data_IF_372732766536
#
_entry.id   IF_372732766536
#
_cell.length_a   1.000
_cell.length_b   1.000
_cell.length_c   1.000
_cell.angle_alpha   90.00
_cell.angle_beta   90.00
_cell.angle_gamma   90.00
#
_symmetry.space_group_name_H-M   'P 1'
#
loop_
_entity.id
_entity.type
_entity.pdbx_description
1 polymer ?
#
# COMPACT_ATOMS: atom_id res chain seq x y z
N UNK A 1 24.52 -45.35 7.51
CA UNK A 1 24.98 -44.52 8.30
C UNK A 1 23.47 -43.43 8.76
N UNK A 2 23.89 -43.53 10.04
CA UNK A 2 22.23 -42.89 10.53
C UNK A 2 22.24 -41.66 11.45
N UNK A 3 21.73 -40.31 10.84
CA UNK A 3 21.91 -39.00 10.88
C UNK A 3 20.92 -39.16 12.27
N UNK A 4 21.84 -38.83 13.20
CA UNK A 4 20.93 -38.63 14.74
C UNK A 4 20.62 -36.92 14.43
N UNK A 5 19.31 -36.54 14.64
CA UNK A 5 18.68 -35.75 14.45
C UNK A 5 18.63 -35.65 16.10
N UNK A 6 19.49 -34.25 16.81
CA UNK A 6 19.43 -33.99 17.75
C UNK A 6 18.24 -32.94 18.51
N UNK A 7 17.37 -33.53 18.54
CA UNK A 7 15.97 -32.37 19.06
C UNK A 7 16.43 -31.63 20.47
N UNK A 8 16.34 -30.37 20.58
CA UNK A 8 16.68 -29.10 21.43
C UNK A 8 15.24 -29.52 22.53
N UNK A 9 16.07 -29.72 23.18
CA UNK A 9 15.41 -30.47 25.14
C UNK A 9 15.41 -28.82 24.74
N UNK A 10 13.80 -28.33 24.91
CA UNK A 10 13.37 -27.12 25.83
C UNK A 10 13.89 -27.24 27.00
N UNK A 11 14.69 -26.85 27.93
CA UNK A 11 14.83 -26.47 29.31
C UNK A 11 13.78 -26.17 29.88
N UNK A 12 13.14 -26.92 30.92
CA UNK A 12 11.87 -25.84 31.86
C UNK A 12 12.49 -25.24 32.49
N UNK A 13 11.63 -23.98 32.29
CA UNK A 13 12.27 -22.59 33.47
C UNK A 13 11.17 -22.64 34.50
N UNK A 14 11.77 -22.81 35.71
CA UNK A 14 10.99 -22.52 36.67
C UNK A 14 10.23 -20.50 37.30
N UNK A 15 8.98 -20.94 37.43
CA UNK A 15 8.60 -19.74 37.86
C UNK A 15 9.53 -19.19 38.59
N UNK A 16 9.86 -19.27 39.14
CA UNK A 16 10.56 -18.62 40.79
C UNK A 16 12.07 -18.20 40.09
N UNK A 17 12.40 -18.52 38.95
CA UNK A 17 13.29 -17.54 38.15
C UNK A 17 12.97 -16.70 37.41
N UNK A 18 12.80 -15.27 38.18
CA UNK A 18 12.45 -14.08 37.66
C UNK A 18 12.95 -14.05 36.09
N UNK A 19 14.30 -13.80 35.90
CA UNK A 19 15.22 -13.54 34.86
C UNK A 19 15.08 -14.74 33.47
N UNK A 20 15.06 -15.95 34.13
CA UNK A 20 14.43 -17.04 33.79
C UNK A 20 13.48 -16.76 32.43
N UNK A 21 12.70 -16.84 33.22
CA UNK A 21 10.63 -16.23 32.67
C UNK A 21 10.76 -15.00 31.74
N UNK A 22 11.95 -13.90 31.83
CA UNK A 22 11.54 -12.67 30.95
C UNK A 22 12.66 -12.96 29.93
N UNK A 23 13.37 -13.82 30.21
CA UNK A 23 14.02 -14.63 28.73
C UNK A 23 13.27 -15.28 28.16
N UNK A 24 12.75 -16.02 28.08
CA UNK A 24 11.73 -16.74 27.36
C UNK A 24 10.59 -16.13 27.16
N UNK A 25 10.21 -14.95 27.87
CA UNK A 25 8.93 -14.29 27.44
C UNK A 25 9.42 -13.48 26.21
N UNK A 26 11.00 -12.75 26.27
CA UNK A 26 11.28 -12.26 24.84
C UNK A 26 11.60 -12.95 23.90
N UNK A 27 12.59 -13.87 24.08
CA UNK A 27 12.80 -14.69 22.82
C UNK A 27 11.41 -15.51 22.59
N UNK A 28 10.19 -15.58 23.17
CA UNK A 28 8.91 -16.00 22.65
C UNK A 28 8.51 -14.78 21.57
N UNK A 29 8.21 -13.70 22.26
CA UNK A 29 7.70 -12.42 21.59
C UNK A 29 8.98 -12.32 20.24
N UNK A 30 9.67 -12.32 20.15
CA UNK A 30 11.24 -12.42 19.37
C UNK A 30 10.57 -13.28 18.59
N UNK A 31 10.25 -14.58 18.65
CA UNK A 31 9.88 -15.64 17.27
C UNK A 31 8.97 -15.42 17.06
N UNK A 32 7.68 -14.87 17.53
CA UNK A 32 6.86 -14.75 16.76
C UNK A 32 6.85 -13.64 15.93
N UNK A 33 7.79 -12.39 16.55
CA UNK A 33 8.06 -11.50 15.19
C UNK A 33 8.48 -12.20 14.19
N UNK A 34 9.53 -13.38 14.14
CA UNK A 34 10.54 -13.68 12.83
C UNK A 34 9.12 -14.66 12.18
N UNK A 35 8.04 -14.81 12.95
CA UNK A 35 7.19 -16.00 11.99
C UNK A 35 6.30 -14.97 11.40
N UNK A 36 6.16 -13.77 12.14
CA UNK A 36 5.09 -12.55 11.55
C UNK A 36 6.12 -11.73 10.48
N UNK A 37 7.13 -12.00 10.51
CA UNK A 37 8.03 -11.94 9.26
C UNK A 37 8.10 -12.46 7.80
N UNK A 38 8.40 -13.87 8.51
CA UNK A 38 8.00 -15.06 7.20
C UNK A 38 6.98 -15.18 6.85
N UNK A 39 6.04 -14.64 7.01
CA UNK A 39 4.39 -14.58 6.56
C UNK A 39 4.27 -13.68 5.60
N UNK A 40 5.77 -12.30 5.71
CA UNK A 40 5.53 -11.57 4.81
C UNK A 40 5.82 -12.43 3.90
N UNK A 41 6.44 -13.07 3.69
CA UNK A 41 7.08 -13.98 2.01
C UNK A 41 5.98 -14.59 1.34
N UNK A 42 4.95 -15.03 1.90
CA UNK A 42 3.85 -15.60 1.56
C UNK A 42 3.50 -14.53 0.83
N UNK A 43 2.86 -14.71 -0.42
CA UNK A 43 2.59 -13.64 -1.45
C UNK A 43 1.15 -14.47 -1.47
N UNK A 44 -0.11 -13.28 -1.33
CA UNK A 44 -1.50 -14.18 -1.13
C UNK A 44 -1.22 -14.97 -2.67
N UNK A 45 -2.49 -15.94 -2.40
CA UNK A 45 -2.23 -16.33 -4.12
C UNK A 45 -3.23 -15.44 -5.23
N UNK A 46 -2.94 -15.24 -6.25
CA UNK A 46 -3.58 -13.90 -7.09
C UNK A 46 -5.10 -13.51 -6.88
N UNK A 47 -5.64 -12.71 -6.31
CA UNK A 47 -6.82 -11.94 -6.61
C UNK A 47 -7.75 -12.23 -7.57
N UNK A 48 -9.05 -12.83 -7.45
CA UNK A 48 -9.76 -13.20 -8.08
C UNK A 48 -9.96 -11.67 -9.21
N UNK A 49 -10.13 -10.52 -8.76
CA UNK A 49 -9.78 -9.13 -9.73
C UNK A 49 -8.40 -8.41 -9.09
N UNK A 50 -7.94 -7.39 -9.91
CA UNK A 50 -7.25 -6.73 -9.22
C UNK A 50 -7.44 -5.91 -8.87
N UNK A 51 -6.29 -5.23 -8.11
CA UNK A 51 -6.78 -4.34 -6.49
C UNK A 51 -5.77 -3.13 -6.90
N UNK A 52 -6.23 -2.13 -7.00
CA UNK A 52 -5.88 -1.00 -7.24
C UNK A 52 -5.77 0.47 -5.79
N UNK A 53 -4.75 0.41 -4.74
CA UNK A 53 -4.69 1.15 -3.67
C UNK A 53 -4.47 2.85 -4.33
N UNK A 54 -5.50 3.74 -4.05
CA UNK A 54 -5.78 5.12 -3.99
C UNK A 54 -5.20 5.94 -3.01
N UNK A 55 -4.22 6.64 -2.54
CA UNK A 55 -3.27 7.39 -1.66
C UNK A 55 -4.01 8.74 -1.83
N UNK A 56 -4.44 9.27 -1.15
CA UNK A 56 -4.45 11.11 -1.38
C UNK A 56 -5.62 11.72 0.03
N UNK A 57 -5.17 12.83 -0.39
CA UNK A 57 -5.36 13.97 1.07
C UNK A 57 -7.10 13.74 1.79
N UNK A 58 -6.51 13.81 2.96
CA UNK A 58 -8.19 13.66 3.62
C UNK A 58 -9.14 14.79 3.91
N UNK A 59 -8.07 16.11 3.74
CA UNK A 59 -9.05 17.42 3.37
C UNK A 59 -9.39 17.84 2.12
N UNK A 60 -9.50 17.03 1.25
CA UNK A 60 -10.21 17.26 -0.01
C UNK A 60 -11.61 17.57 0.03
N UNK A 61 -12.72 18.38 -0.34
CA UNK A 61 -13.91 18.37 -0.32
C UNK A 61 -14.55 17.82 -1.70
N UNK A 62 -15.98 17.68 -1.59
CA UNK A 62 -16.76 17.15 -2.43
C UNK A 62 -16.39 18.44 -3.78
N UNK A 63 -17.05 18.71 -4.97
CA UNK A 63 -17.07 19.15 -5.63
C UNK A 63 -15.91 20.04 -6.05
N UNK A 64 -14.79 19.88 -5.55
CA UNK A 64 -12.98 20.25 -6.31
C UNK A 64 -12.50 19.11 -7.31
N UNK A 65 -11.92 19.93 -8.35
CA UNK A 65 -11.18 18.86 -8.98
C UNK A 65 -10.55 17.89 -8.72
N UNK A 66 -10.14 17.83 -7.68
CA UNK A 66 -9.33 16.88 -7.17
C UNK A 66 -10.15 15.61 -6.76
N UNK A 67 -10.87 16.03 -6.09
CA UNK A 67 -12.34 15.00 -5.79
C UNK A 67 -12.83 14.21 -6.74
N UNK A 68 -13.25 15.31 -7.59
CA UNK A 68 -13.90 14.74 -8.91
C UNK A 68 -13.16 13.95 -10.07
N UNK A 69 -12.53 14.13 -10.19
CA UNK A 69 -11.06 13.10 -10.55
C UNK A 69 -10.86 11.97 -9.99
N UNK A 70 -10.57 12.23 -8.97
CA UNK A 70 -10.45 10.77 -8.13
C UNK A 70 -11.38 10.15 -7.73
N UNK A 71 -12.97 10.71 -7.85
CA UNK A 71 -14.02 9.90 -7.78
C UNK A 71 -14.11 9.12 -9.09
N UNK A 72 -13.81 9.86 -10.35
CA UNK A 72 -13.96 10.12 -11.82
C UNK A 72 -13.30 8.18 -11.96
N UNK A 73 -11.91 8.21 -11.78
CA UNK A 73 -11.03 7.15 -12.37
C UNK A 73 -11.37 6.28 -11.00
N UNK A 74 -11.66 6.14 -10.14
CA UNK A 74 -11.78 4.82 -9.31
C UNK A 74 -12.95 4.51 -9.97
N UNK A 75 -14.65 5.20 -10.29
CA UNK A 75 -15.09 4.43 -11.14
C UNK A 75 -15.05 3.85 -12.46
N UNK A 76 -14.24 4.23 -13.30
CA UNK A 76 -13.85 3.43 -14.09
C UNK A 76 -12.69 2.28 -14.04
N UNK A 77 -12.02 2.30 -13.16
CA UNK A 77 -11.10 1.00 -12.94
C UNK A 77 -12.14 0.10 -11.90
N UNK A 78 -13.20 0.29 -11.16
CA UNK A 78 -14.05 -0.42 -11.03
C UNK A 78 -15.36 -1.55 -11.93
N UNK A 79 -15.41 -0.27 -12.80
CA UNK A 79 -16.22 -0.66 -14.18
C UNK A 79 -15.24 -1.84 -14.98
N UNK A 80 -14.10 -1.53 -14.67
CA UNK A 80 -12.92 -2.25 -15.63
C UNK A 80 -12.67 -3.62 -14.88
N UNK A 81 -13.29 -3.91 -13.80
CA UNK A 81 -13.17 -5.05 -12.98
C UNK A 81 -12.09 -4.97 -11.91
N UNK A 82 -11.65 -3.71 -11.47
CA UNK A 82 -10.40 -3.64 -10.82
C UNK A 82 -11.43 -3.46 -9.06
N UNK A 83 -10.97 -3.98 -7.82
CA UNK A 83 -11.09 -3.40 -6.18
C UNK A 83 -10.39 -2.51 -5.88
N UNK A 84 -10.95 -1.55 -5.32
CA UNK A 84 -10.17 -0.11 -5.26
C UNK A 84 -10.07 -0.65 -3.40
N UNK A 85 -8.87 0.40 -3.08
CA UNK A 85 -7.97 0.15 -1.70
C UNK A 85 -8.21 1.46 -1.17
N UNK A 86 -8.53 1.87 -0.10
CA UNK A 86 -7.73 3.31 0.41
C UNK A 86 -7.66 3.39 1.69
N UNK A 87 -7.43 4.70 2.57
CA UNK A 87 -6.87 4.29 4.10
C UNK A 87 -8.42 4.22 4.70
N UNK A 88 -9.79 4.60 4.12
CA UNK A 88 -10.98 4.41 4.50
C UNK A 88 -11.45 5.94 5.26
N UNK A 89 -10.91 6.68 4.79
CA UNK A 89 -11.37 8.12 5.58
C UNK A 89 -11.84 9.17 5.00
N UNK A 90 -11.90 10.48 5.21
CA UNK A 90 -12.65 11.23 4.20
C UNK A 90 -11.62 11.88 3.32
N UNK A 91 -12.18 12.48 2.11
CA UNK A 91 -11.09 13.19 1.25
C UNK A 91 -10.84 12.64 0.03
N UNK A 92 -9.85 12.24 -0.83
CA UNK A 92 -9.81 11.74 -1.30
C UNK A 92 -10.14 10.03 -1.60
N UNK A 93 -9.55 9.74 -0.28
CA UNK A 93 -10.21 8.47 0.46
C UNK A 93 -11.68 7.79 -0.19
N UNK A 94 -12.26 8.88 0.48
CA UNK A 94 -14.25 8.91 -0.05
C UNK A 94 -13.76 9.03 -1.71
N UNK A 95 -13.84 9.64 -2.00
CA UNK A 95 -13.74 10.09 -3.47
C UNK A 95 -13.45 9.33 -4.42
N UNK A 96 -12.50 7.84 -3.72
CA UNK A 96 -12.43 6.81 -4.61
C UNK A 96 -13.26 5.26 -4.00
N UNK A 97 -13.64 5.51 -2.65
CA UNK A 97 -14.81 4.75 -2.14
C UNK A 97 -15.86 4.96 -3.40
N UNK A 98 -16.25 5.93 -3.10
CA UNK A 98 -17.95 6.85 -3.58
C UNK A 98 -17.59 6.46 -5.01
N UNK A 99 -16.43 6.17 -5.53
CA UNK A 99 -16.59 6.35 -6.84
C UNK A 99 -16.88 4.37 -7.75
N UNK A 100 -16.37 3.49 -6.51
CA UNK A 100 -16.91 2.39 -6.50
C UNK A 100 -18.75 2.10 -6.76
N UNK A 101 -18.84 2.52 -5.72
CA UNK A 101 -19.92 2.74 -5.29
C UNK A 101 -20.80 3.03 -6.91
N UNK A 102 -20.64 4.33 -7.20
CA UNK A 102 -21.24 4.74 -8.20
C UNK A 102 -21.23 3.85 -9.40
N UNK A 103 -19.91 3.01 -9.30
CA UNK A 103 -19.97 2.02 -10.82
C UNK A 103 -21.06 0.49 -10.69
N UNK A 104 -21.61 0.20 -9.37
CA UNK A 104 -21.95 -1.17 -9.20
C UNK A 104 -21.18 -1.79 -9.76
N UNK A 105 -19.87 -1.82 -9.49
CA UNK A 105 -19.03 -2.79 -9.82
C UNK A 105 -17.87 -2.50 -9.00
N UNK A 106 -16.70 -3.78 -8.30
CA UNK A 106 -15.92 -4.19 -7.93
C UNK A 106 -15.89 -3.67 -6.38
N UNK A 107 -15.25 -4.41 -5.64
CA UNK A 107 -15.24 -3.80 -4.24
C UNK A 107 -14.33 -2.74 -3.55
N UNK A 108 -15.50 -1.88 -2.83
CA UNK A 108 -14.64 -0.80 -1.96
C UNK A 108 -13.94 -1.13 -1.10
N UNK A 109 -12.72 -0.92 -0.46
CA UNK A 109 -11.64 -1.46 0.82
C UNK A 109 -11.30 -0.06 1.37
N UNK A 110 -10.85 -0.51 2.99
CA UNK A 110 -10.52 0.47 3.58
C UNK A 110 -10.18 -0.27 4.54
N UNK A 111 -8.09 0.49 4.41
CA UNK A 111 -7.30 -0.20 5.69
C UNK A 111 -6.87 1.19 6.24
N UNK A 112 -7.56 0.62 7.81
CA UNK A 112 -7.29 2.05 8.67
C UNK A 112 -5.99 1.86 9.83
N UNK A 113 -6.12 2.43 10.83
CA UNK A 113 -5.49 2.31 11.90
C UNK A 113 -6.03 2.92 12.92
N UNK A 114 -5.94 2.28 13.97
CA UNK A 114 -6.36 3.18 15.26
C UNK A 114 -5.66 4.16 15.89
N UNK A 115 -6.24 5.34 15.60
CA UNK A 115 -5.55 6.72 16.07
C UNK A 115 -6.39 7.44 17.27
N UNK A 116 -6.26 8.25 18.03
CA UNK A 116 -7.10 8.75 18.97
C UNK A 116 -8.10 9.72 18.49
N UNK A 117 -7.53 10.33 17.05
CA UNK A 117 -8.55 11.67 16.21
C UNK A 117 -8.44 11.06 15.00
N UNK A 118 -8.75 9.58 14.89
CA UNK A 118 -9.23 9.05 13.44
C UNK A 118 -10.46 9.89 13.44
N UNK A 119 -11.24 10.07 12.08
CA UNK A 119 -12.38 10.06 11.70
C UNK A 119 -13.14 8.58 11.51
N UNK A 120 -14.34 8.45 11.30
CA UNK A 120 -15.05 7.45 11.55
C UNK A 120 -15.30 6.76 10.09
N UNK A 121 -15.34 5.18 9.57
CA UNK A 121 -14.67 4.93 8.38
C UNK A 121 -16.11 5.56 7.46
N UNK A 122 -15.22 6.10 6.02
CA UNK A 122 -16.37 6.73 5.00
C UNK A 122 -17.76 5.73 4.77
N UNK A 123 -18.48 6.56 4.19
CA UNK A 123 -20.06 5.61 4.29
C UNK A 123 -19.94 4.83 2.96
N UNK A 124 -18.94 4.64 2.17
CA UNK A 124 -18.48 4.36 0.99
C UNK A 124 -17.81 2.88 0.85
N UNK A 125 -17.06 2.76 2.06
CA UNK A 125 -16.37 1.22 2.41
C UNK A 125 -17.63 0.43 2.62
N UNK A 126 -16.55 -0.83 1.73
CA UNK A 126 -18.12 -2.24 1.99
C UNK A 126 -17.22 -3.12 2.63
N UNK A 127 -15.95 -3.18 2.35
CA UNK A 127 -14.95 -3.94 3.56
C UNK A 127 -14.06 -3.17 4.56
N UNK A 128 -13.45 -2.69 5.72
CA UNK A 128 -12.78 -2.08 6.48
C UNK A 128 -11.76 -2.84 7.01
N UNK A 129 -10.58 -2.87 7.11
CA UNK A 129 -9.66 -3.21 8.25
C UNK A 129 -8.91 -2.83 9.30
N UNK A 130 -8.75 -2.71 10.40
CA UNK A 130 -8.34 -1.80 11.18
C UNK A 130 -6.89 -2.72 12.14
N UNK A 131 -5.96 -1.22 11.97
CA UNK A 131 -4.34 -1.79 12.01
C UNK A 131 -4.18 -1.22 13.80
N UNK A 132 -3.07 -1.18 14.57
CA UNK A 132 -3.10 -0.98 15.87
C UNK A 132 -1.82 0.25 15.05
N UNK A 133 -1.35 -0.01 14.24
CA UNK A 133 0.21 0.30 13.79
C UNK A 133 0.50 0.85 12.77
N UNK A 134 0.78 2.07 12.68
CA UNK A 134 1.06 2.58 10.86
C UNK A 134 2.35 1.31 9.97
N UNK A 135 2.68 0.91 10.94
CA UNK A 135 3.79 -0.58 10.39
C UNK A 135 2.68 -1.52 9.75
N UNK A 136 2.16 -2.27 10.06
CA UNK A 136 1.04 -3.05 10.20
C UNK A 136 -0.08 -2.93 8.75
N UNK A 137 -0.15 -1.01 9.00
CA UNK A 137 -1.17 -0.74 7.49
C UNK A 137 -0.63 -0.89 6.49
N UNK A 138 0.69 0.07 6.79
CA UNK A 138 1.39 0.02 5.51
C UNK A 138 1.86 -1.12 4.87
N UNK A 139 2.27 -2.13 5.52
CA UNK A 139 2.09 -3.18 5.16
C UNK A 139 1.17 -4.37 4.44
N UNK A 140 -0.15 -3.98 4.93
CA UNK A 140 -0.83 -4.52 4.34
C UNK A 140 -1.54 -4.15 3.13
N UNK A 141 -1.35 -2.66 2.96
CA UNK A 141 -1.15 -1.81 1.13
C UNK A 141 -0.47 -2.73 0.44
N UNK A 142 0.74 -3.10 1.25
CA UNK A 142 1.86 -3.79 -0.29
C UNK A 142 1.43 -5.23 -0.63
N UNK A 143 0.80 -5.63 0.75
CA UNK A 143 0.46 -7.31 -0.01
C UNK A 143 -0.90 -7.26 -0.53
N UNK A 144 -2.42 -6.49 -0.08
CA UNK A 144 -3.25 -6.54 -0.72
C UNK A 144 -3.07 -5.56 -2.29
N UNK A 145 -2.06 -4.96 -2.66
CA UNK A 145 -2.28 -4.18 -4.07
C UNK A 145 -1.27 -5.11 -5.38
N UNK A 146 -2.18 -4.53 -6.36
CA UNK A 146 -1.14 -4.68 -7.62
C UNK A 146 -0.79 -3.77 -8.51
N UNK A 147 -1.35 -2.34 -8.03
CA UNK A 147 -1.10 -0.97 -8.50
C UNK A 147 -1.32 0.08 -7.26
N UNK A 148 -0.98 1.01 -7.36
CA UNK A 148 -0.83 2.13 -6.62
C UNK A 148 -1.17 3.54 -7.33
N UNK A 149 -2.04 4.33 -6.85
CA UNK A 149 -2.45 5.82 -7.23
C UNK A 149 -2.23 6.11 -6.22
N UNK A 150 -1.49 7.55 -6.74
CA UNK A 150 -1.33 8.94 -5.62
C UNK A 150 -1.94 9.56 -6.20
N UNK A 151 -2.79 10.29 -5.62
CA UNK A 151 -3.86 11.62 -6.21
C UNK A 151 -3.10 12.99 -4.88
N UNK A 152 -3.23 13.54 -5.09
CA UNK A 152 -2.93 14.90 -4.50
C UNK A 152 -3.12 14.93 -2.40
N UNK A 153 -2.08 15.00 -2.21
CA UNK A 153 -2.07 14.69 -0.56
C UNK A 153 -0.95 15.20 -0.09
N UNK A 154 -0.88 14.74 1.26
CA UNK A 154 -0.20 15.53 2.41
C UNK A 154 0.89 14.81 2.85
N UNK A 155 2.02 14.93 3.85
CA UNK A 155 2.65 14.66 4.74
C UNK A 155 2.50 12.54 4.83
N UNK A 156 1.04 12.36 5.54
CA UNK A 156 0.66 10.99 5.29
C UNK A 156 0.81 10.19 4.05
N UNK A 157 0.40 11.20 2.76
CA UNK A 157 0.32 10.49 1.27
C UNK A 157 1.77 10.35 0.77
N UNK A 158 2.93 11.20 1.25
CA UNK A 158 4.20 11.30 1.05
C UNK A 158 4.64 10.00 1.47
N UNK A 159 4.42 9.99 2.55
CA UNK A 159 5.20 8.35 3.39
C UNK A 159 4.62 7.26 2.92
N UNK A 160 3.26 6.89 2.66
CA UNK A 160 2.92 5.96 1.44
C UNK A 160 3.71 5.78 0.36
N UNK A 161 3.60 6.94 -0.43
CA UNK A 161 4.59 6.65 -1.58
C UNK A 161 5.84 6.85 -1.43
N UNK A 162 6.83 7.34 -0.73
CA UNK A 162 7.99 6.93 -0.65
C UNK A 162 8.33 5.55 0.55
N UNK A 163 7.48 5.08 0.84
CA UNK A 163 7.38 3.76 1.37
C UNK A 163 7.54 3.06 -0.21
N UNK A 164 6.14 3.03 -0.80
CA UNK A 164 5.79 2.36 -2.11
C UNK A 164 7.22 2.14 -3.13
N UNK A 165 7.69 3.45 -3.36
CA UNK A 165 9.00 3.84 -3.91
C UNK A 165 10.32 3.19 -3.64
N UNK A 166 10.43 3.18 -2.24
CA UNK A 166 11.37 2.52 -1.78
C UNK A 166 11.60 0.93 -2.08
N UNK A 167 10.40 -0.08 -1.66
CA UNK A 167 9.97 -1.08 -1.69
C UNK A 167 10.35 -1.85 -3.59
N UNK A 168 10.03 -0.54 -4.38
CA UNK A 168 10.01 -0.94 -5.76
C UNK A 168 11.54 -0.85 -5.68
N UNK A 169 12.32 -0.17 -5.30
CA UNK A 169 13.70 0.51 -5.50
C UNK A 169 14.82 -0.54 -5.22
N UNK A 170 14.21 -1.02 -4.06
CA UNK A 170 15.15 -2.60 -3.65
C UNK A 170 14.23 -4.01 -4.25
N UNK A 171 13.54 -3.83 -5.03
CA UNK A 171 12.88 -4.76 -5.94
C UNK A 171 11.87 -6.02 -4.89
N UNK A 172 11.52 -5.37 -4.07
CA UNK A 172 10.49 -6.50 -3.15
C UNK A 172 9.59 -6.40 -3.28
N UNK A 173 8.40 -5.08 -4.06
CA UNK A 173 7.64 -4.65 -5.01
C UNK A 173 8.19 -5.17 -6.84
N UNK A 174 7.74 -6.25 -7.25
CA UNK A 174 8.04 -6.52 -8.17
C UNK A 174 6.88 -5.66 -9.87
N UNK A 175 7.88 -5.05 -10.70
CA UNK A 175 6.34 -4.29 -11.40
C UNK A 175 5.50 -3.93 -11.34
N UNK A 176 4.94 -3.88 -9.92
CA UNK A 176 3.90 -3.01 -9.57
C UNK A 176 3.97 -1.88 -9.42
N UNK A 177 2.94 -0.86 -11.13
CA UNK A 177 2.87 0.46 -10.78
C UNK A 177 2.63 1.60 -9.92
N UNK A 178 3.49 2.67 -9.09
CA UNK A 178 3.28 3.46 -8.86
C UNK A 178 3.05 4.41 -9.47
N UNK A 179 1.87 5.08 -9.80
CA UNK A 179 1.00 6.23 -10.54
C UNK A 179 0.94 7.41 -9.61
N UNK A 180 1.91 8.68 -9.75
CA UNK A 180 1.39 10.15 -9.24
C UNK A 180 0.82 10.71 -10.22
N UNK A 181 -0.73 11.29 -9.19
CA UNK A 181 -1.39 11.77 -10.36
C UNK A 181 -1.14 13.28 -10.63
N UNK A 182 -1.61 14.36 -11.51
CA UNK A 182 -1.58 15.96 -10.93
C UNK A 182 -0.14 16.37 -10.74
N UNK A 183 0.26 18.05 -10.38
CA UNK A 183 1.09 19.05 -10.71
C UNK A 183 1.56 18.78 -9.37
N UNK A 184 1.58 18.09 -8.37
CA UNK A 184 1.90 17.94 -7.12
C UNK A 184 3.26 17.29 -7.14
N UNK A 185 3.30 16.21 -8.06
CA UNK A 185 3.98 15.16 -7.51
C UNK A 185 5.45 15.73 -8.35
N UNK A 186 5.59 16.13 -9.74
CA UNK A 186 6.61 16.61 -10.85
C UNK A 186 7.78 17.13 -9.57
N UNK A 187 7.26 18.35 -8.88
CA UNK A 187 8.23 18.87 -8.30
C UNK A 187 8.98 18.13 -7.14
N UNK A 188 8.53 16.56 -6.46
CA UNK A 188 9.06 16.16 -5.65
C UNK A 188 10.06 14.98 -6.80
N UNK A 189 9.61 14.81 -8.15
CA UNK A 189 10.57 13.72 -8.41
C UNK A 189 11.68 14.76 -9.44
N UNK A 190 11.47 16.07 -9.38
CA UNK A 190 12.76 17.04 -9.51
C UNK A 190 13.82 17.32 -8.11
N UNK A 191 12.97 17.18 -7.04
CA UNK A 191 14.29 17.57 -5.80
C UNK A 191 14.77 16.49 -5.29
N UNK A 192 14.59 15.08 -5.81
CA UNK A 192 15.08 13.41 -6.03
C UNK A 192 15.87 13.79 -6.44
N UNK A 193 16.04 14.36 -8.50
CA UNK A 193 17.04 14.38 -9.40
C UNK A 193 17.58 15.00 -8.93
N UNK A 194 17.80 16.60 -8.96
CA UNK A 194 18.44 17.77 -8.64
C UNK A 194 19.01 17.43 -7.06
N UNK A 195 18.38 16.99 -5.63
CA UNK A 195 19.25 16.97 -4.55
C UNK A 195 19.52 15.54 -4.03
N UNK A 196 19.29 14.03 -4.86
CA UNK A 196 19.81 13.29 -4.29
C UNK A 196 20.54 12.25 -5.53
N UNK A 197 20.36 12.54 -6.82
CA UNK A 197 20.93 11.98 -8.50
C UNK A 197 22.28 13.01 -8.49
N UNK A 198 21.98 13.99 -8.74
CA UNK A 198 23.26 15.19 -8.49
C UNK A 198 23.59 15.24 -7.60
N UNK A 199 23.90 14.80 -6.23
CA UNK A 199 24.94 15.00 -4.73
C UNK A 199 26.55 14.26 -5.49
N UNK A 200 27.82 14.79 -4.91
CA UNK A 200 28.81 14.40 -4.97
C UNK A 200 29.18 13.36 -5.48
N UNK A 201 28.23 12.58 -4.35
CA UNK A 201 28.11 11.14 -4.30
C UNK A 201 26.74 10.65 -4.64
N UNK A 202 26.40 10.42 -5.72
CA UNK A 202 24.95 9.88 -6.14
C UNK A 202 24.45 8.77 -4.71
N UNK A 203 23.24 9.46 -4.49
CA UNK A 203 22.68 8.98 -3.28
C UNK A 203 21.61 7.35 -3.74
N UNK A 204 21.25 7.87 -4.92
CA UNK A 204 20.40 6.99 -5.58
C UNK A 204 20.41 6.89 -6.98
N UNK A 205 20.15 5.57 -7.66
CA UNK A 205 20.67 5.43 -9.27
C UNK A 205 19.98 6.19 -10.26
N UNK A 206 19.83 6.08 -11.47
CA UNK A 206 19.29 6.97 -12.37
C UNK A 206 17.77 6.59 -12.30
N UNK A 207 18.05 5.49 -12.66
CA UNK A 207 16.90 4.28 -12.80
C UNK A 207 15.49 4.69 -11.54
N UNK A 208 16.31 4.80 -10.50
CA UNK A 208 15.32 5.01 -9.35
C UNK A 208 14.08 6.17 -9.73
N UNK A 209 14.85 6.57 -9.76
CA UNK A 209 14.04 8.09 -9.94
C UNK A 209 12.59 8.34 -11.14
N UNK A 210 12.92 6.88 -11.82
CA UNK A 210 11.84 6.49 -13.04
C UNK A 210 10.61 5.39 -12.89
N UNK A 211 11.11 5.12 -11.55
CA UNK A 211 10.36 3.96 -10.73
C UNK A 211 8.67 4.93 -10.86
N UNK A 212 8.53 5.94 -10.18
CA UNK A 212 7.27 6.59 -10.11
C UNK A 212 6.66 7.41 -11.68
N UNK A 213 5.12 7.37 -12.29
CA UNK A 213 5.63 7.61 -13.20
C UNK A 213 3.84 8.43 -12.79
N UNK A 214 5.20 9.76 -13.16
CA UNK A 214 4.15 10.93 -12.71
C UNK A 214 3.11 11.33 -14.37
N UNK A 215 1.89 11.42 -13.75
CA UNK A 215 0.93 11.76 -15.29
C UNK A 215 0.33 12.79 -14.47
N UNK A 216 -0.94 13.80 -15.81
CA UNK A 216 -1.47 14.82 -15.88
C UNK A 216 -2.55 14.11 -15.34
N UNK A 217 -3.11 13.65 -15.15
CA UNK A 217 -4.60 13.39 -15.11
C UNK A 217 -5.10 12.00 -14.80
N UNK A 218 -6.23 11.87 -14.51
CA UNK A 218 -6.63 10.04 -14.41
C UNK A 218 -6.94 9.49 -15.37
N UNK A 219 -7.28 9.95 -16.97
CA UNK A 219 -7.08 9.23 -17.53
C UNK A 219 -5.98 8.24 -18.40
N UNK A 220 -4.60 9.05 -18.13
CA UNK A 220 -3.54 8.50 -18.12
C UNK A 220 -3.19 7.75 -17.21
N UNK A 221 -3.79 7.46 -15.55
CA UNK A 221 -3.35 6.77 -15.04
C UNK A 221 -4.56 5.61 -15.19
N UNK A 222 -5.43 5.94 -15.86
CA UNK A 222 -6.49 4.61 -16.05
C UNK A 222 -6.04 3.67 -17.04
N UNK A 223 -5.35 4.67 -17.96
CA UNK A 223 -4.34 3.63 -19.35
C UNK A 223 -3.63 2.97 -18.47
N UNK A 224 -2.47 3.31 -17.90
CA UNK A 224 -1.46 2.75 -17.30
C UNK A 224 -2.02 1.31 -16.81
N UNK A 225 -3.03 1.48 -15.79
CA UNK A 225 -3.54 0.36 -14.96
C UNK A 225 -4.03 -0.60 -15.88
N UNK A 226 -4.51 -0.23 -16.94
CA UNK A 226 -5.47 -0.92 -18.02
C UNK A 226 -4.11 -1.35 -18.65
N UNK A 227 -3.40 -1.30 -19.60
CA UNK A 227 -1.86 -2.22 -19.88
C UNK A 227 -1.33 -2.99 -19.19
N UNK A 228 -1.27 -2.60 -17.33
CA UNK A 228 -0.80 -3.47 -16.96
C UNK A 228 -1.31 -4.67 -15.90
N UNK A 229 -2.93 -4.68 -16.19
CA UNK A 229 -3.88 -5.24 -15.86
C UNK A 229 -4.00 -6.40 -16.33
N UNK A 230 -4.19 -6.12 -18.02
CA UNK A 230 -3.74 -6.66 -19.15
C UNK A 230 -2.75 -8.05 -18.90
N UNK A 231 -1.14 -7.16 -19.05
CA UNK A 231 0.21 -7.57 -19.07
C UNK A 231 0.16 -9.36 -17.76
N UNK A 232 -0.56 -8.58 -16.59
CA UNK A 232 -0.91 -9.37 -15.29
C UNK A 232 -1.53 -10.93 -15.35
N UNK A 233 -2.46 -10.78 -16.96
CA UNK A 233 -3.09 -12.09 -16.84
C UNK A 233 -4.48 -12.20 -15.94
N UNK A 234 -4.93 -10.93 -15.77
CA UNK A 234 -6.39 -11.17 -15.26
C UNK A 234 -7.21 -10.51 -16.60
N UNK A 235 -8.28 -11.40 -16.39
CA UNK A 235 -9.68 -11.55 -17.35
C UNK A 235 -10.03 -10.06 -17.05
N UNK A 236 -10.68 -9.78 -18.55
CA UNK A 236 -11.67 -8.45 -18.61
C UNK A 236 -12.78 -9.30 -18.02
N UNK A 237 -13.34 -8.00 -17.12
CA UNK A 237 -14.79 -8.59 -16.77
C UNK A 237 -15.94 -8.20 -17.92
N UNK A 238 -16.81 -9.15 -17.80
CA UNK A 238 -17.51 -9.66 -18.63
C UNK A 238 -18.82 -9.05 -18.32
#
# INVERSE_FOLDING_TARGET
MSATTTGQRTDVVSLADEEAVKKVLIDSVLGLWDVVNNLTRVRPSKHERYRVTIFGSARAKPGTIAYEETKRASKALAAMGCDIITGGGPGLMQAANEGVDASGSGKSMGIRVDLPFEQEVNPFVELAYEHRTFFTRLHHFVLASDAFIVAPGGIGTVLETMMIWQLLQVNHLEKTPLILVGKLWPGLIEWVRSSMLSFETPLINAEDVDIPVCVANADEAIDIIHRHRQASGFAEAL
#
